data_IF_111956361589
#
_entry.id   IF_111956361589
#
_cell.length_a   1.000
_cell.length_b   1.000
_cell.length_c   1.000
_cell.angle_alpha   90.00
_cell.angle_beta   90.00
_cell.angle_gamma   90.00
#
_symmetry.space_group_name_H-M   'P 1'
#
loop_
_entity.id
_entity.type
_entity.pdbx_description
1 polymer ?
#
# COMPACT_ATOMS: atom_id res chain seq x y z
N UNK A 1 18.59 -5.01 -13.43
CA UNK A 1 17.17 -4.48 -12.60
C UNK A 1 15.82 -4.36 -13.50
N UNK A 2 16.44 -3.41 -14.43
CA UNK A 2 15.73 -2.84 -15.54
C UNK A 2 15.07 -4.22 -16.78
N UNK A 3 16.36 -5.03 -16.91
CA UNK A 3 15.46 -6.01 -17.58
C UNK A 3 14.41 -7.04 -17.31
N UNK A 4 14.43 -7.13 -15.74
CA UNK A 4 13.51 -7.53 -15.15
C UNK A 4 11.73 -6.84 -14.95
N UNK A 5 12.24 -5.72 -14.99
CA UNK A 5 10.86 -4.71 -14.82
C UNK A 5 10.08 -4.94 -16.84
N UNK A 6 11.38 -5.16 -17.35
CA UNK A 6 10.63 -5.14 -18.73
C UNK A 6 9.89 -6.24 -19.30
N UNK A 7 10.53 -7.54 -18.64
CA UNK A 7 10.25 -8.99 -18.59
C UNK A 7 8.81 -9.04 -18.09
N UNK A 8 8.45 -9.02 -17.17
CA UNK A 8 7.98 -9.42 -16.00
C UNK A 8 6.96 -8.51 -15.63
N UNK A 9 6.46 -7.33 -15.98
CA UNK A 9 5.97 -6.28 -15.33
C UNK A 9 4.88 -6.10 -14.65
N UNK A 10 3.86 -7.33 -14.57
CA UNK A 10 2.85 -7.81 -13.60
C UNK A 10 3.16 -8.71 -12.24
N UNK A 11 4.09 -9.42 -12.65
CA UNK A 11 4.53 -10.19 -11.74
C UNK A 11 5.31 -9.36 -10.51
N UNK A 12 5.95 -8.40 -10.81
CA UNK A 12 6.80 -7.19 -10.11
C UNK A 12 5.58 -6.20 -9.29
N UNK A 13 4.36 -5.88 -10.11
CA UNK A 13 3.22 -5.25 -9.49
C UNK A 13 2.73 -6.32 -8.30
N UNK A 14 2.50 -7.57 -8.68
CA UNK A 14 2.38 -8.73 -7.94
C UNK A 14 3.06 -9.04 -6.22
N UNK A 15 4.03 -8.70 -6.85
CA UNK A 15 4.91 -8.89 -5.30
C UNK A 15 5.02 -7.74 -4.58
N UNK A 16 5.37 -6.19 -5.48
CA UNK A 16 5.04 -5.25 -4.53
C UNK A 16 4.40 -4.83 -4.15
N UNK A 17 3.04 -5.52 -4.33
CA UNK A 17 1.35 -5.37 -3.81
C UNK A 17 1.71 -5.74 -2.43
N UNK A 18 2.00 -7.37 -2.99
CA UNK A 18 1.90 -8.15 -1.45
C UNK A 18 3.08 -8.06 -0.24
N UNK A 19 3.69 -7.18 -0.29
CA UNK A 19 4.28 -7.07 0.24
C UNK A 19 4.32 -5.57 1.26
N UNK A 20 2.86 -5.17 0.60
CA UNK A 20 2.56 -3.95 0.98
C UNK A 20 1.75 -4.48 2.46
N UNK A 21 2.48 -3.01 3.20
CA UNK A 21 1.74 -2.92 5.13
C UNK A 21 0.99 -2.09 5.11
N UNK A 22 0.14 -1.41 6.28
CA UNK A 22 -0.63 -2.78 6.71
C UNK A 22 -1.78 -3.38 5.46
N UNK A 23 -1.97 -4.68 6.41
CA UNK A 23 -2.92 -5.42 5.45
C UNK A 23 -4.55 -4.66 4.66
N UNK A 24 -4.83 -3.85 5.26
CA UNK A 24 -6.29 -2.86 4.55
C UNK A 24 -5.54 -2.32 3.60
N UNK A 25 -3.98 -1.77 3.37
CA UNK A 25 -3.66 -0.84 2.79
C UNK A 25 -3.48 -1.60 1.51
N UNK A 26 -3.06 -3.04 1.62
CA UNK A 26 -2.80 -4.08 0.49
C UNK A 26 -3.98 -4.22 -0.12
N UNK A 27 -4.78 -4.49 0.55
CA UNK A 27 -6.70 -5.05 0.24
C UNK A 27 -7.08 -3.84 -0.64
N UNK A 28 -6.81 -2.30 -0.35
CA UNK A 28 -7.55 -1.48 -1.18
C UNK A 28 -7.06 -1.36 -2.39
N UNK A 29 -5.51 -1.44 -2.65
CA UNK A 29 -4.23 -1.20 -3.43
C UNK A 29 -4.76 -2.51 -4.17
N UNK A 30 -5.13 -3.74 -4.25
CA UNK A 30 -5.71 -4.96 -4.81
C UNK A 30 -7.18 -4.57 -5.11
N UNK A 31 -7.74 -3.71 -4.83
CA UNK A 31 -9.52 -3.67 -5.65
C UNK A 31 -8.85 -2.79 -6.50
N UNK A 32 -8.05 -1.47 -5.88
CA UNK A 32 -8.04 -0.81 -7.28
C UNK A 32 -7.39 -1.14 -8.24
N UNK A 33 -6.23 -1.84 -8.08
CA UNK A 33 -5.71 -3.00 -9.86
C UNK A 33 -6.34 -3.56 -10.19
N UNK A 34 -7.82 -3.89 -9.46
CA UNK A 34 -8.90 -4.84 -10.37
C UNK A 34 -9.26 -4.03 -10.75
N UNK A 35 -9.73 -2.54 -10.82
CA UNK A 35 -10.33 -1.54 -11.50
C UNK A 35 -10.25 -1.79 -13.16
N UNK A 36 -11.11 -1.72 -14.09
CA UNK A 36 -10.37 -1.63 -15.67
C UNK A 36 -9.65 -0.34 -15.88
N UNK A 37 -9.77 0.90 -14.88
CA UNK A 37 -9.00 2.14 -15.42
C UNK A 37 -7.43 2.17 -14.96
N UNK A 38 -7.33 0.97 -13.86
CA UNK A 38 -6.04 0.72 -13.51
C UNK A 38 -5.41 -0.66 -14.39
N UNK A 39 -5.90 -1.48 -15.18
CA UNK A 39 -5.61 -2.27 -16.10
C UNK A 39 -4.36 -1.86 -16.30
N UNK A 40 -3.68 -0.49 -16.49
CA UNK A 40 -2.42 0.13 -17.63
C UNK A 40 -1.22 0.04 -16.48
N UNK A 41 -1.80 0.25 -15.30
CA UNK A 41 -0.99 0.13 -14.20
C UNK A 41 -0.29 -1.28 -14.04
N UNK A 42 -0.57 -2.26 -14.20
CA UNK A 42 -0.71 -3.75 -13.98
C UNK A 42 0.48 -3.64 -14.93
N UNK A 43 0.62 -2.81 -16.16
CA UNK A 43 1.47 -3.79 -16.96
C UNK A 43 2.46 -2.30 -17.44
N UNK A 44 2.91 -1.55 -16.40
CA UNK A 44 4.02 -0.35 -16.38
C UNK A 44 4.31 -0.16 -14.64
N UNK A 45 5.56 -1.09 -14.15
CA UNK A 45 5.78 -0.46 -13.25
C UNK A 45 6.58 0.67 -12.65
N UNK A 46 6.64 1.26 -13.86
CA UNK A 46 7.22 2.80 -13.06
C UNK A 46 5.77 3.77 -12.89
N UNK A 47 4.86 3.74 -13.75
CA UNK A 47 3.22 4.24 -13.63
C UNK A 47 2.74 3.68 -12.45
N UNK A 48 3.17 2.47 -11.95
CA UNK A 48 2.64 1.85 -10.78
C UNK A 48 3.12 2.53 -9.69
N UNK A 49 4.08 2.30 -9.84
CA UNK A 49 4.90 2.85 -8.40
C UNK A 49 4.59 4.86 -7.91
N UNK A 50 4.85 5.33 -9.43
CA UNK A 50 3.99 6.77 -8.95
C UNK A 50 2.51 6.94 -8.27
N UNK A 51 2.04 6.03 -9.06
CA UNK A 51 0.55 6.21 -8.51
C UNK A 51 1.01 5.20 -7.09
N UNK A 52 1.49 4.57 -6.85
CA UNK A 52 1.17 3.69 -5.27
C UNK A 52 2.13 4.92 -4.65
N UNK A 53 2.74 6.29 -5.15
CA UNK A 53 3.57 7.07 -3.57
C UNK A 53 2.60 8.08 -3.86
N UNK A 54 1.40 8.51 -4.60
CA UNK A 54 0.52 9.49 -4.74
C UNK A 54 -0.20 8.85 -3.44
N UNK A 55 -0.99 7.57 -3.87
CA UNK A 55 -2.14 6.86 -2.96
C UNK A 55 -1.50 6.74 -1.37
N UNK A 56 -0.27 6.31 -1.22
CA UNK A 56 0.62 6.41 0.30
C UNK A 56 0.60 7.95 1.00
N UNK A 57 0.52 8.75 0.08
CA UNK A 57 0.50 10.60 0.83
C UNK A 57 -0.71 10.51 1.29
N UNK A 58 -1.71 10.23 0.12
CA UNK A 58 -3.53 9.82 1.21
C UNK A 58 -3.49 8.89 1.78
N UNK A 59 -3.44 7.85 2.07
CA UNK A 59 -3.56 7.02 3.12
C UNK A 59 -3.05 7.34 4.22
N UNK A 60 -1.32 7.72 4.46
CA UNK A 60 -1.00 7.99 5.67
C UNK A 60 -1.79 9.71 6.26
N UNK A 61 -2.27 10.23 5.03
CA UNK A 61 -3.46 11.43 5.79
C UNK A 61 -4.75 10.69 6.74
N UNK A 62 -5.11 9.72 6.25
CA UNK A 62 -6.07 9.04 6.37
C UNK A 62 -6.43 8.08 7.62
N UNK A 63 -4.93 7.65 7.99
CA UNK A 63 -4.41 6.65 8.91
C UNK A 63 -4.97 7.35 10.73
N UNK A 64 -6.34 6.70 10.84
CA UNK A 64 -5.93 7.93 12.35
C UNK A 64 -5.13 7.49 13.10
N UNK A 65 -4.25 8.29 13.27
CA UNK A 65 -3.06 8.54 14.10
C UNK A 65 -3.85 7.48 15.13
N UNK A 66 -2.95 6.36 15.04
CA UNK A 66 -3.27 5.47 16.12
C UNK A 66 -3.16 6.26 17.60
N UNK A 67 -4.05 6.36 18.30
CA UNK A 67 -3.97 7.62 19.71
C UNK A 67 -2.86 6.85 20.61
N UNK A 68 -2.06 7.51 20.91
CA UNK A 68 -1.53 7.11 22.07
C UNK A 68 -1.99 5.51 22.38
N UNK A 69 -1.58 4.35 22.66
CA UNK A 69 -2.39 3.51 23.07
C UNK A 69 -2.89 4.14 24.44
N UNK A 70 -3.86 4.20 24.93
CA UNK A 70 -4.41 4.45 26.20
C UNK A 70 -3.54 3.54 27.24
N UNK A 71 -2.42 4.19 28.15
CA UNK A 71 -1.85 3.33 29.32
C UNK A 71 -3.07 2.88 29.86
N UNK A 72 -2.60 1.54 30.44
CA UNK A 72 -4.05 0.62 31.15
C UNK A 72 -3.74 1.40 32.69
N UNK A 73 -4.62 2.41 32.99
CA UNK A 73 -5.04 3.48 33.95
C UNK A 73 -5.23 2.23 34.78
N UNK A 74 -4.28 1.55 35.81
CA UNK A 74 -4.32 0.96 36.91
C UNK A 74 -3.24 0.92 37.79
N UNK A 75 -3.68 1.37 38.65
CA UNK A 75 -2.20 1.40 40.24
C UNK A 75 -2.08 3.20 40.41
N UNK A 76 -2.64 3.95 40.79
CA UNK A 76 -2.15 4.58 42.09
C UNK A 76 -2.36 3.93 43.12
N UNK A 77 -1.83 3.28 44.13
CA UNK A 77 -2.30 3.07 45.61
C UNK A 77 -1.91 4.76 46.48
N UNK A 78 -3.20 4.78 47.26
CA UNK A 78 -3.35 6.08 48.55
C UNK A 78 -2.38 6.13 48.92
#
# INVERSE_FOLDING_TARGET
MEWMVEREPKKIVGCLTDALVPDQFRRTVKKELARESNKPLAKDVVAFIKWLRAGCNVYVRWEPRAGPKALPSDKLPA
#
